data_IF_883200594014
#
_entry.id   IF_883200594014
#
_cell.length_a   1.000
_cell.length_b   1.000
_cell.length_c   1.000
_cell.angle_alpha   90.00
_cell.angle_beta   90.00
_cell.angle_gamma   90.00
#
_symmetry.space_group_name_H-M   'P 1'
#
loop_
_entity.id
_entity.type
_entity.pdbx_description
1 polymer ?
#
# COMPACT_ATOMS: atom_id res chain seq x y z
N UNK A 1 17.45 -5.95 24.76
CA UNK A 1 17.06 -5.71 23.33
C UNK A 1 16.27 -7.04 23.10
N UNK A 2 15.29 -7.28 22.82
CA UNK A 2 14.92 -8.70 22.32
C UNK A 2 15.49 -9.80 21.62
N UNK A 3 16.14 -11.10 21.72
CA UNK A 3 16.62 -11.72 20.72
C UNK A 3 15.55 -12.02 19.84
N UNK A 4 16.16 -12.53 18.45
CA UNK A 4 15.23 -13.02 17.69
C UNK A 4 14.77 -14.46 17.69
N UNK A 5 15.26 -15.39 18.37
CA UNK A 5 14.43 -16.60 18.82
C UNK A 5 13.31 -16.08 20.10
N UNK A 6 13.31 -15.09 20.54
CA UNK A 6 12.04 -14.72 21.47
C UNK A 6 10.87 -14.47 20.22
N UNK A 7 11.26 -13.90 19.45
CA UNK A 7 10.11 -13.08 18.30
C UNK A 7 8.94 -14.90 17.98
N UNK A 8 7.38 -14.12 18.64
CA UNK A 8 6.87 -15.66 18.60
C UNK A 8 6.05 -15.05 16.78
N UNK A 9 6.02 -14.25 16.23
CA UNK A 9 5.27 -14.36 15.20
C UNK A 9 5.59 -12.46 14.27
N UNK A 10 5.37 -12.66 13.40
CA UNK A 10 5.35 -11.42 12.04
C UNK A 10 3.98 -11.26 11.28
N UNK A 11 3.76 -9.90 11.67
CA UNK A 11 2.52 -9.55 10.78
C UNK A 11 2.96 -8.78 9.66
N UNK A 12 2.08 -8.98 8.13
CA UNK A 12 2.82 -8.51 7.21
C UNK A 12 1.61 -7.81 6.44
N UNK A 13 1.68 -6.55 5.94
CA UNK A 13 0.59 -6.00 5.42
C UNK A 13 0.41 -6.65 4.30
N UNK A 14 -0.63 -6.79 3.26
CA UNK A 14 -0.67 -7.59 2.15
C UNK A 14 -0.22 -6.69 0.93
N UNK A 15 -0.40 -5.47 0.81
CA UNK A 15 -0.62 -4.25 -0.63
C UNK A 15 1.21 -3.96 -0.28
N UNK A 16 1.81 -4.11 -1.46
CA UNK A 16 3.10 -3.43 -1.33
C UNK A 16 4.00 -4.48 -0.83
N UNK A 17 3.44 -5.30 0.67
CA UNK A 17 4.47 -6.05 1.21
C UNK A 17 4.62 -7.20 0.49
N UNK A 18 3.76 -7.87 0.89
CA UNK A 18 3.51 -9.31 0.21
C UNK A 18 3.11 -9.47 -1.15
N UNK A 19 2.07 -8.93 -1.91
CA UNK A 19 1.43 -8.32 -3.10
C UNK A 19 2.07 -7.39 -3.66
N UNK A 20 2.61 -7.39 -5.11
CA UNK A 20 2.93 -6.08 -5.60
C UNK A 20 2.11 -5.67 -6.19
N UNK A 21 0.92 -4.66 -5.10
CA UNK A 21 -0.27 -4.10 -6.07
C UNK A 21 -0.17 -2.47 -6.17
N UNK A 22 0.67 -1.90 -5.07
CA UNK A 22 0.88 -0.84 -4.90
C UNK A 22 0.27 -0.07 -6.61
N UNK A 23 1.38 -0.33 -7.64
CA UNK A 23 0.87 0.37 -8.73
C UNK A 23 -0.93 0.32 -9.16
N UNK A 24 -1.45 -1.48 -9.06
CA UNK A 24 -2.72 -1.46 -9.28
C UNK A 24 -3.64 -0.11 -8.52
N UNK A 25 -3.55 -0.10 -6.86
CA UNK A 25 -3.82 0.73 -5.96
C UNK A 25 -3.82 2.09 -6.63
N UNK A 26 -2.63 2.71 -6.97
CA UNK A 26 -2.91 3.98 -7.45
C UNK A 26 -2.87 3.93 -8.67
N UNK A 27 -3.78 3.33 -9.57
CA UNK A 27 -4.45 3.41 -11.07
C UNK A 27 -5.64 3.60 -10.45
N UNK A 28 -6.10 2.96 -9.73
CA UNK A 28 -7.38 2.92 -9.16
C UNK A 28 -8.04 4.27 -8.70
N UNK A 29 -7.34 4.59 -7.91
CA UNK A 29 -6.93 5.95 -7.27
C UNK A 29 -7.49 6.91 -8.53
N UNK A 30 -6.45 7.23 -8.85
CA UNK A 30 -6.23 8.03 -10.35
C UNK A 30 -7.63 8.11 -11.41
N UNK A 31 -7.98 6.70 -11.13
CA UNK A 31 -9.49 6.80 -12.16
C UNK A 31 -10.58 7.37 -11.25
N UNK A 32 -10.84 6.80 -9.93
CA UNK A 32 -11.75 7.40 -9.29
C UNK A 32 -11.58 9.19 -8.95
N UNK A 33 -10.43 9.34 -8.54
CA UNK A 33 -10.28 11.42 -8.93
C UNK A 33 -10.82 11.76 -10.11
N UNK A 34 -10.38 11.17 -11.21
CA UNK A 34 -11.20 11.67 -12.54
C UNK A 34 -12.60 11.55 -12.67
N UNK A 35 -13.08 10.36 -12.12
CA UNK A 35 -14.06 10.21 -12.37
C UNK A 35 -14.97 11.31 -11.00
N UNK A 36 -14.73 12.17 -9.78
CA UNK A 36 -14.98 13.07 -9.01
C UNK A 36 -14.56 14.04 -9.33
N UNK A 37 -13.67 14.90 -10.66
CA UNK A 37 -13.07 15.73 -10.55
C UNK A 37 -12.25 16.30 -9.72
N UNK A 38 -11.36 15.45 -8.94
CA UNK A 38 -10.63 15.84 -8.15
C UNK A 38 -9.12 15.57 -8.70
N UNK A 39 -8.27 16.76 -8.65
CA UNK A 39 -7.16 17.00 -9.20
C UNK A 39 -6.17 15.50 -8.43
N UNK A 40 -5.41 15.55 -9.37
CA UNK A 40 -4.44 14.31 -8.76
C UNK A 40 -2.99 14.47 -8.72
N UNK A 41 -2.44 14.26 -7.59
CA UNK A 41 -0.98 14.82 -7.77
C UNK A 41 -0.03 13.78 -7.33
N UNK A 42 1.10 13.49 -7.94
CA UNK A 42 2.17 12.53 -7.93
C UNK A 42 2.50 12.82 -6.33
N UNK A 43 2.68 13.29 -5.49
CA UNK A 43 2.59 13.78 -4.10
C UNK A 43 1.68 13.00 -3.52
N UNK A 44 0.89 12.35 -3.54
CA UNK A 44 0.08 11.92 -2.36
C UNK A 44 0.01 9.91 -2.83
#
# INVERSE_FOLDING_TARGET
>A
MVKFEQIKGFIFDLDGVIANTSLYHGQAWHQLADELGVTWTEDL
#
